data_IF_600402045520
#
_entry.id   IF_600402045520
#
_cell.length_a   1.000
_cell.length_b   1.000
_cell.length_c   1.000
_cell.angle_alpha   90.00
_cell.angle_beta   90.00
_cell.angle_gamma   90.00
#
_symmetry.space_group_name_H-M   'P 1'
#
loop_
_entity.id
_entity.type
_entity.pdbx_description
1 polymer ?
#
# COMPACT_ATOMS: atom_id res chain seq x y z
N UNK A 1 6.18 16.55 16.55
CA UNK A 1 5.42 16.88 15.34
C UNK A 1 5.82 18.34 14.39
N UNK A 2 6.39 18.70 13.23
CA UNK A 2 6.56 19.18 13.04
C UNK A 2 5.97 19.81 11.42
N UNK A 3 5.77 20.94 10.98
CA UNK A 3 5.44 21.34 9.57
C UNK A 3 6.95 21.51 9.18
N UNK A 4 7.34 21.14 7.79
CA UNK A 4 8.72 21.74 7.43
C UNK A 4 8.75 21.64 5.73
N UNK A 5 9.38 22.04 4.81
CA UNK A 5 9.39 21.95 3.25
C UNK A 5 10.44 21.01 3.35
N UNK A 6 9.68 20.34 2.13
CA UNK A 6 10.74 19.66 2.08
C UNK A 6 10.82 19.05 0.49
N UNK A 7 11.64 19.38 -0.46
CA UNK A 7 11.73 19.31 -1.82
C UNK A 7 10.81 20.18 -2.37
N UNK A 8 10.39 21.27 -1.93
CA UNK A 8 9.23 21.84 -2.44
C UNK A 8 7.99 21.84 -2.17
N UNK A 9 8.01 20.84 -1.33
CA UNK A 9 6.44 19.69 -0.72
C UNK A 9 6.04 20.45 0.79
N UNK A 10 5.16 21.43 0.95
CA UNK A 10 5.20 21.13 2.36
C UNK A 10 4.34 19.60 2.97
N UNK A 11 5.33 19.65 3.85
CA UNK A 11 5.02 18.30 4.93
C UNK A 11 4.73 18.16 6.01
N UNK A 12 4.64 17.27 6.59
CA UNK A 12 4.85 16.83 8.55
C UNK A 12 5.83 15.96 8.82
N UNK A 13 6.93 16.12 9.68
CA UNK A 13 7.40 15.52 10.23
C UNK A 13 7.61 14.99 11.44
N UNK A 14 7.42 13.94 11.70
CA UNK A 14 7.73 13.10 12.66
C UNK A 14 9.06 12.28 13.43
N UNK A 15 9.32 12.84 14.65
CA UNK A 15 10.65 12.17 15.57
C UNK A 15 10.04 11.24 16.57
N UNK A 16 10.40 9.69 16.42
CA UNK A 16 10.07 8.91 17.18
C UNK A 16 10.96 8.03 17.91
N UNK A 17 11.27 7.72 18.44
CA UNK A 17 12.66 7.54 18.99
C UNK A 17 13.85 7.59 18.15
N UNK A 18 14.47 6.34 17.16
CA UNK A 18 15.28 6.37 16.39
C UNK A 18 14.72 6.88 15.13
N UNK A 19 13.40 6.76 14.78
CA UNK A 19 12.42 7.05 13.01
C UNK A 19 12.56 8.02 13.39
N UNK A 20 12.18 8.72 11.82
CA UNK A 20 11.96 9.96 11.11
C UNK A 20 10.96 9.76 10.20
N UNK A 21 9.68 10.16 10.51
CA UNK A 21 8.85 10.11 9.47
C UNK A 21 8.13 11.39 8.45
N UNK A 22 8.54 11.18 7.27
CA UNK A 22 7.82 12.47 6.53
C UNK A 22 6.39 12.29 5.60
N UNK A 23 5.57 13.12 6.28
CA UNK A 23 4.44 12.35 5.20
C UNK A 23 3.55 13.92 4.96
N UNK A 24 2.48 13.69 3.92
CA UNK A 24 1.37 14.57 3.81
C UNK A 24 -0.09 14.47 3.53
N UNK A 25 -0.36 14.80 5.14
CA UNK A 25 -1.51 14.20 5.16
C UNK A 25 -2.39 14.71 4.44
N UNK A 26 -2.72 16.09 4.00
CA UNK A 26 -3.80 16.17 2.78
C UNK A 26 -3.87 16.05 1.62
N UNK A 27 -2.53 15.56 0.95
CA UNK A 27 -2.15 15.09 -0.45
C UNK A 27 -2.22 13.67 -0.62
N UNK A 28 -2.89 12.97 -0.93
CA UNK A 28 -3.44 11.40 -1.17
C UNK A 28 -3.09 10.91 0.07
N UNK A 29 -2.96 10.78 1.27
CA UNK A 29 -2.47 10.57 2.84
C UNK A 29 -1.26 10.04 2.82
N UNK A 30 -0.57 10.67 1.86
CA UNK A 30 0.99 9.71 2.01
C UNK A 30 2.40 9.81 2.98
N UNK A 31 2.58 9.05 2.77
CA UNK A 31 3.83 8.71 3.72
C UNK A 31 5.23 9.00 2.77
N UNK A 32 5.91 9.87 2.47
CA UNK A 32 6.67 9.54 1.60
C UNK A 32 7.77 9.22 2.10
N UNK A 33 8.37 9.61 3.49
CA UNK A 33 9.83 8.47 3.33
C UNK A 33 9.59 7.80 5.26
N UNK A 34 10.25 7.17 5.68
CA UNK A 34 10.05 7.01 7.02
C UNK A 34 12.11 5.93 6.28
N UNK A 35 12.72 6.98 7.73
CA UNK A 35 14.31 6.66 7.87
C UNK A 35 14.30 6.66 9.80
N UNK A 36 15.92 5.53 9.46
CA UNK A 36 16.24 5.33 11.02
C UNK A 36 17.81 5.72 11.12
N UNK A 37 17.74 6.98 12.42
CA UNK A 37 18.96 7.52 12.79
C UNK A 37 20.06 6.32 13.48
N UNK A 38 21.19 6.16 12.56
CA UNK A 38 21.90 4.87 13.48
C UNK A 38 22.43 5.49 14.45
N UNK A 39 23.28 4.55 15.19
CA UNK A 39 24.14 4.98 16.45
C UNK A 39 25.31 5.17 16.15
N UNK A 40 26.13 5.05 15.06
CA UNK A 40 26.97 5.53 14.25
C UNK A 40 26.74 7.26 13.46
N UNK A 41 25.65 7.83 13.74
CA UNK A 41 25.50 8.89 13.27
C UNK A 41 24.73 8.64 12.00
N UNK A 42 24.66 7.80 10.91
CA UNK A 42 24.45 7.45 9.79
C UNK A 42 22.50 7.28 10.03
N UNK A 43 22.51 8.05 8.76
CA UNK A 43 20.72 7.84 8.04
C UNK A 43 20.69 6.44 6.90
N UNK A 44 19.76 5.43 7.51
CA UNK A 44 19.26 4.46 6.72
C UNK A 44 17.41 5.04 6.20
N UNK A 45 17.33 4.80 5.07
CA UNK A 45 15.90 4.72 4.68
C UNK A 45 15.08 3.40 4.72
N UNK A 46 14.09 3.57 5.34
CA UNK A 46 13.20 1.81 5.13
C UNK A 46 12.27 2.12 4.19
N UNK A 47 11.77 3.57 3.95
CA UNK A 47 10.76 3.81 2.73
C UNK A 47 11.67 4.75 1.94
N UNK A 48 11.86 4.19 0.42
CA UNK A 48 12.48 4.97 0.03
C UNK A 48 11.70 6.35 -0.88
N UNK A 49 12.05 7.15 -0.97
CA UNK A 49 11.77 8.57 -1.57
C UNK A 49 12.98 8.78 -2.41
N UNK A 50 12.72 9.36 -3.63
CA UNK A 50 14.08 9.67 -4.49
C UNK A 50 14.88 11.27 -4.08
N UNK A 51 16.47 11.25 -4.02
CA UNK A 51 16.95 12.24 -3.18
C UNK A 51 16.37 13.48 -3.78
N UNK A 52 15.97 13.42 -5.08
CA UNK A 52 15.85 14.90 -5.79
C UNK A 52 14.43 15.09 -7.20
N UNK A 53 13.63 14.60 -5.56
CA UNK A 53 11.99 15.09 -6.50
C UNK A 53 12.05 16.21 -7.02
N UNK A 54 11.45 16.30 -8.02
CA UNK A 54 11.02 17.91 -9.32
C UNK A 54 9.58 17.68 -9.37
N UNK A 55 9.12 16.67 -9.25
CA UNK A 55 7.73 16.49 -9.71
C UNK A 55 6.79 16.64 -8.72
N UNK A 56 6.09 17.62 -9.02
CA UNK A 56 4.77 18.26 -7.98
C UNK A 56 3.76 17.29 -7.89
N UNK A 57 3.36 15.99 -8.79
CA UNK A 57 2.31 15.59 -8.97
C UNK A 57 2.97 14.14 -8.04
N UNK A 58 2.32 14.09 -6.84
CA UNK A 58 2.96 12.94 -5.79
C UNK A 58 2.87 11.50 -6.38
N UNK A 59 1.49 11.43 -7.08
CA UNK A 59 1.12 10.37 -7.76
C UNK A 59 1.90 9.68 -8.45
N UNK A 60 2.89 10.72 -9.22
CA UNK A 60 3.73 10.18 -10.30
C UNK A 60 5.02 9.67 -9.79
N UNK A 61 5.65 9.77 -8.70
CA UNK A 61 6.43 9.71 -7.83
C UNK A 61 6.25 8.34 -7.16
N UNK A 62 7.86 7.51 -7.55
CA UNK A 62 7.86 6.21 -7.08
C UNK A 62 8.43 6.21 -5.61
N UNK A 63 7.72 6.32 -4.77
CA UNK A 63 8.60 6.22 -3.20
C UNK A 63 7.55 6.31 -2.43
N UNK A 64 7.60 6.52 -1.08
CA UNK A 64 6.94 6.33 -0.06
C UNK A 64 5.50 5.32 -0.32
N UNK A 65 4.80 5.53 0.40
CA UNK A 65 3.48 5.08 0.47
C UNK A 65 2.29 5.25 0.08
N UNK A 66 2.06 5.20 -1.35
CA UNK A 66 0.61 5.10 -1.86
C UNK A 66 -0.41 4.38 -1.20
N UNK A 67 -1.78 5.20 -1.05
CA UNK A 67 -3.15 4.68 -0.58
C UNK A 67 -3.70 4.70 -2.12
N UNK A 68 -4.30 3.26 -1.92
CA UNK A 68 -4.86 2.45 -2.80
C UNK A 68 -6.33 2.17 -2.18
N UNK A 69 -7.21 3.32 -2.91
CA UNK A 69 -9.26 3.11 -2.68
C UNK A 69 -9.41 3.45 -4.47
N UNK A 70 -11.01 3.00 -4.46
CA UNK A 70 -11.33 1.89 -3.74
C UNK A 70 -11.03 0.36 -4.20
N UNK A 71 -10.37 0.29 -5.50
CA UNK A 71 -9.69 -0.77 -5.37
C UNK A 71 -8.41 -0.68 -5.62
N UNK A 72 -7.17 -1.93 -5.36
CA UNK A 72 -6.43 -1.82 -5.80
C UNK A 72 -5.61 -2.75 -6.79
N UNK A 73 -4.52 -2.37 -7.62
CA UNK A 73 -4.51 -2.73 -9.32
C UNK A 73 -5.58 -2.26 -10.11
N UNK A 74 -5.42 -2.89 -11.25
CA UNK A 74 -6.25 -2.34 -12.47
C UNK A 74 -7.46 -3.12 -12.79
N UNK A 75 -8.74 -2.15 -12.76
CA UNK A 75 -9.83 -3.14 -13.22
C UNK A 75 -9.97 -3.59 -14.60
N UNK A 76 -10.35 -4.64 -14.85
CA UNK A 76 -10.91 -5.36 -16.03
C UNK A 76 -12.17 -5.43 -15.99
N UNK A 77 -12.99 -5.09 -17.14
CA UNK A 77 -14.31 -5.53 -17.17
C UNK A 77 -14.34 -6.03 -18.71
N UNK A 78 -15.11 -7.19 -18.62
CA UNK A 78 -14.80 -7.77 -20.43
C UNK A 78 -13.92 -7.57 -21.36
N UNK A 79 -12.53 -7.26 -20.62
CA UNK A 79 -11.26 -7.23 -21.33
C UNK A 79 -10.89 -5.82 -21.59
N UNK A 80 -11.85 -5.01 -20.97
CA UNK A 80 -11.99 -3.41 -21.12
C UNK A 80 -10.92 -3.06 -19.91
N UNK A 81 -9.45 -2.42 -20.33
CA UNK A 81 -8.65 -2.07 -18.99
C UNK A 81 -9.35 -1.00 -18.34
N UNK A 82 -9.19 -0.54 -17.00
CA UNK A 82 -9.69 0.66 -15.91
C UNK A 82 -11.09 0.46 -16.46
N UNK A 83 -11.88 -0.49 -16.76
CA UNK A 83 -13.29 -0.57 -16.26
C UNK A 83 -13.84 -1.50 -15.31
N UNK A 84 -14.80 -1.14 -14.35
CA UNK A 84 -15.67 -2.31 -13.87
C UNK A 84 -16.98 -2.38 -13.91
N UNK A 85 -17.94 -3.54 -13.55
CA UNK A 85 -19.24 -3.15 -13.49
C UNK A 85 -19.48 -3.06 -11.90
N UNK A 86 -20.15 -1.45 -12.21
CA UNK A 86 -20.51 -1.69 -10.80
C UNK A 86 -22.02 -2.38 -10.38
N UNK A 87 -22.70 -2.31 -9.09
CA UNK A 87 -23.54 -3.30 -8.07
C UNK A 87 -25.01 -2.99 -9.04
N UNK A 88 -25.10 -1.30 -9.59
CA UNK A 88 -25.99 -1.19 -10.13
C UNK A 88 -26.38 -1.81 -11.57
N UNK A 89 -25.24 -2.14 -12.43
CA UNK A 89 -25.49 -2.76 -13.85
C UNK A 89 -24.37 -1.85 -14.44
N UNK A 90 -24.26 -0.84 -14.32
CA UNK A 90 -23.69 -0.12 -14.96
C UNK A 90 -22.00 0.21 -14.92
N UNK A 91 -21.41 -0.06 -16.16
CA UNK A 91 -19.88 0.13 -16.73
C UNK A 91 -19.48 1.37 -16.36
N UNK A 92 -18.37 1.26 -15.50
CA UNK A 92 -17.57 2.52 -14.97
C UNK A 92 -16.26 2.47 -15.51
N UNK A 93 -15.72 3.67 -15.84
CA UNK A 93 -14.26 4.03 -15.48
C UNK A 93 -13.26 3.60 -13.88
N UNK A 94 -12.45 2.96 -13.84
CA UNK A 94 -12.00 3.11 -12.86
C UNK A 94 -9.96 3.52 -12.78
N UNK A 95 -10.02 4.47 -12.22
CA UNK A 95 -8.37 4.19 -12.67
C UNK A 95 -7.14 3.14 -12.14
N UNK A 96 -6.30 3.25 -12.22
CA UNK A 96 -5.11 2.18 -11.91
C UNK A 96 -5.28 2.71 -10.35
N UNK A 97 -5.06 1.50 -9.75
CA UNK A 97 -4.97 2.03 -8.41
C UNK A 97 -6.25 2.78 -7.17
N UNK A 98 -7.48 3.00 -8.30
CA UNK A 98 -8.43 3.67 -7.53
C UNK A 98 -7.99 5.80 -7.88
N UNK A 99 -8.44 6.32 -6.87
CA UNK A 99 -8.50 7.73 -6.65
C UNK A 99 -7.93 8.35 -5.66
N UNK A 100 -7.65 7.39 -4.29
CA UNK A 100 -7.27 8.41 -3.52
C UNK A 100 -5.66 8.52 -3.23
N UNK A 101 -5.07 8.45 -3.64
CA UNK A 101 -3.75 8.20 -4.25
C UNK A 101 -3.55 10.01 -4.52
N UNK A 102 -4.30 10.66 -5.64
CA UNK A 102 -4.04 11.63 -6.68
C UNK A 102 -5.28 12.48 -5.93
N UNK A 103 -5.98 12.68 -4.89
CA UNK A 103 -7.00 12.82 -4.05
C UNK A 103 -6.41 13.90 -2.70
N UNK A 104 -7.42 14.69 -2.28
CA UNK A 104 -6.88 15.89 -1.40
C UNK A 104 -8.04 15.18 0.19
N UNK A 105 -7.14 15.27 1.09
CA UNK A 105 -7.86 14.73 2.35
C UNK A 105 -8.06 16.02 3.37
N UNK A 106 -8.90 15.86 4.00
CA UNK A 106 -9.11 16.52 5.38
C UNK A 106 -8.39 15.80 6.38
N UNK A 107 -8.03 17.31 6.97
CA UNK A 107 -7.02 16.75 8.59
C UNK A 107 -8.51 16.74 9.58
N UNK A 108 -7.99 15.28 10.22
CA UNK A 108 -9.38 15.21 11.27
C UNK A 108 -8.19 15.44 12.59
N UNK A 109 -7.21 14.83 12.53
CA UNK A 109 -6.64 14.39 13.67
C UNK A 109 -5.01 14.46 13.48
N UNK A 110 -4.36 15.83 14.34
CA UNK A 110 -2.79 15.29 13.98
C UNK A 110 -1.76 15.68 15.28
N UNK A 111 -1.37 15.01 15.52
CA UNK A 111 -0.43 14.76 17.52
C UNK A 111 1.00 14.14 17.11
N UNK A 112 1.91 13.67 18.60
CA UNK A 112 3.02 13.26 18.33
C UNK A 112 2.60 11.76 17.91
N UNK A 113 1.91 10.99 17.89
CA UNK A 113 1.96 9.94 17.54
C UNK A 113 1.45 9.43 16.01
N UNK A 114 0.80 10.59 15.51
CA UNK A 114 0.41 10.22 14.18
C UNK A 114 -0.35 11.09 13.11
N UNK A 115 -1.29 11.07 12.47
CA UNK A 115 -2.36 11.88 11.92
C UNK A 115 -3.48 10.99 11.82
N UNK A 116 -4.63 11.27 11.62
CA UNK A 116 -6.12 10.80 10.89
C UNK A 116 -6.99 12.05 9.90
N UNK A 117 -6.74 11.51 8.74
CA UNK A 117 -7.41 12.28 7.41
C UNK A 117 -8.70 11.30 7.07
N UNK A 118 -9.49 12.48 5.94
CA UNK A 118 -10.84 11.99 5.80
C UNK A 118 -10.62 11.78 3.86
N UNK A 119 -10.68 11.39 3.11
CA UNK A 119 -10.89 11.68 1.85
C UNK A 119 -12.04 13.03 1.24
N UNK A 120 -11.59 14.39 0.91
CA UNK A 120 -12.24 14.94 0.60
C UNK A 120 -13.17 14.45 -1.21
N UNK A 121 -14.60 14.22 -1.26
CA UNK A 121 -15.08 13.70 -2.36
C UNK A 121 -15.05 14.67 -3.41
N UNK A 122 -14.74 14.67 -4.38
CA UNK A 122 -15.10 15.42 -5.27
C UNK A 122 -16.05 14.82 -6.18
N UNK A 123 -16.56 15.82 -6.91
CA UNK A 123 -17.92 15.58 -7.66
C UNK A 123 -17.71 14.71 -8.78
N UNK A 124 -16.63 14.79 -9.07
CA UNK A 124 -16.60 13.92 -10.58
C UNK A 124 -15.62 12.52 -9.99
N UNK A 125 -15.55 12.04 -8.45
CA UNK A 125 -15.32 10.83 -8.18
C UNK A 125 -16.42 10.00 -8.23
N UNK A 126 -17.75 10.46 -7.97
CA UNK A 126 -19.53 10.12 -8.03
C UNK A 126 -18.98 9.13 -9.50
N UNK A 127 -18.81 9.53 -10.42
CA UNK A 127 -18.48 9.23 -12.02
C UNK A 127 -17.61 7.59 -12.37
N UNK A 128 -16.95 7.36 -11.34
CA UNK A 128 -15.94 6.15 -10.98
C UNK A 128 -16.39 5.97 -9.76
N UNK A 129 -17.34 5.73 -8.97
CA UNK A 129 -17.53 5.46 -7.37
C UNK A 129 -18.84 6.05 -7.03
N UNK A 130 -20.47 5.46 -7.78
CA UNK A 130 -21.38 6.59 -7.05
C UNK A 130 -21.98 5.87 -5.75
N UNK A 131 -21.49 6.04 -4.60
CA UNK A 131 -21.53 5.59 -3.64
C UNK A 131 -21.65 7.14 -2.64
N UNK A 132 -22.56 6.75 -1.20
CA UNK A 132 -22.07 7.54 -0.45
C UNK A 132 -21.52 7.09 0.92
N UNK A 133 -20.51 7.87 1.14
CA UNK A 133 -19.20 6.73 2.00
C UNK A 133 -18.67 7.97 2.86
N UNK A 134 -18.09 7.77 3.95
CA UNK A 134 -16.59 8.18 4.83
C UNK A 134 -15.69 7.48 3.93
N UNK A 135 -14.48 7.91 3.90
CA UNK A 135 -12.78 6.90 3.74
C UNK A 135 -12.12 7.68 4.74
N UNK A 136 -11.68 7.17 5.26
CA UNK A 136 -9.88 8.00 6.69
C UNK A 136 -9.24 7.12 6.41
N UNK A 137 -8.13 7.14 6.60
CA UNK A 137 -6.32 6.97 6.61
C UNK A 137 -6.28 7.46 8.24
N UNK A 138 -5.97 6.46 9.09
CA UNK A 138 -4.95 6.55 10.17
C UNK A 138 -3.93 6.49 10.19
N UNK A 139 -2.72 7.06 10.48
CA UNK A 139 -1.27 6.74 10.79
C UNK A 139 -0.92 6.86 12.00
N UNK A 140 -0.42 5.55 12.69
CA UNK A 140 -0.15 5.71 13.75
C UNK A 140 1.70 4.97 14.04
N UNK A 141 2.32 6.07 14.24
CA UNK A 141 3.97 6.15 14.15
C UNK A 141 4.41 5.43 15.83
N UNK A 142 5.34 4.68 15.57
CA UNK A 142 6.24 3.94 16.68
C UNK A 142 7.46 4.09 16.45
N UNK A 143 8.45 3.77 17.85
CA UNK A 143 9.72 3.55 17.08
C UNK A 143 10.20 2.93 16.72
N UNK A 144 10.04 1.93 15.68
CA UNK A 144 10.77 0.92 14.83
C UNK A 144 9.56 0.50 13.98
N UNK A 145 8.58 0.83 14.24
CA UNK A 145 6.93 0.49 13.18
C UNK A 145 6.26 1.79 13.01
N UNK A 146 5.21 1.25 12.11
CA UNK A 146 4.27 2.37 11.86
C UNK A 146 3.18 1.37 11.63
N UNK A 147 1.63 1.99 11.92
CA UNK A 147 0.30 1.57 11.55
C UNK A 147 -0.27 2.16 10.93
N UNK A 148 -0.54 1.44 9.40
CA UNK A 148 -1.70 2.56 8.85
C UNK A 148 -3.06 1.96 8.68
N UNK A 149 -3.82 2.32 9.39
CA UNK A 149 -5.48 2.15 9.12
C UNK A 149 -6.12 2.17 7.95
N UNK A 150 -6.86 1.78 7.19
CA UNK A 150 -7.83 2.31 6.09
C UNK A 150 -9.45 1.81 6.00
N UNK A 151 -10.23 2.67 6.49
CA UNK A 151 -11.71 2.45 7.02
C UNK A 151 -12.72 3.44 6.08
N UNK A 152 -13.73 2.41 5.71
CA UNK A 152 -14.80 2.73 4.89
C UNK A 152 -15.74 2.73 5.49
N UNK A 153 -16.41 3.75 6.15
CA UNK A 153 -18.18 3.97 6.48
C UNK A 153 -18.40 3.69 5.27
N UNK A 154 -20.21 3.09 5.20
CA UNK A 154 -20.86 2.91 4.62
C UNK A 154 -22.02 4.25 4.83
N UNK A 155 -22.42 5.66 4.26
CA UNK A 155 -23.60 6.26 4.59
C UNK A 155 -24.64 5.99 3.97
N UNK A 156 -24.57 5.43 2.62
CA UNK A 156 -25.58 5.27 1.99
C UNK A 156 -26.98 4.00 2.13
N UNK A 157 -27.53 3.88 1.15
CA UNK A 157 -28.73 2.56 1.27
C UNK A 157 -28.18 1.47 0.64
N UNK A 158 -27.13 1.10 -0.08
CA UNK A 158 -26.62 -0.20 -0.62
C UNK A 158 -25.38 -0.38 -0.15
N UNK A 159 -25.28 -1.76 0.03
CA UNK A 159 -23.57 -2.01 0.06
C UNK A 159 -23.04 -1.50 -1.00
N UNK A 160 -21.53 -1.30 -0.34
CA UNK A 160 -20.25 -0.43 -1.11
C UNK A 160 -19.44 -1.75 -1.12
N UNK A 161 -19.13 -2.29 -2.49
CA UNK A 161 -17.73 -2.55 -2.67
C UNK A 161 -16.85 -2.30 -2.31
N UNK A 162 -15.40 -2.64 -1.71
CA UNK A 162 -14.36 -2.25 -2.12
C UNK A 162 -12.99 -3.65 -1.90
N UNK A 163 -11.67 -2.99 -2.57
CA UNK A 163 -10.60 -3.70 -2.23
C UNK A 163 -9.64 -2.45 -2.12
N UNK A 164 -9.06 -2.29 -0.86
CA UNK A 164 -8.15 -1.08 -1.02
C UNK A 164 -6.58 -1.58 -0.55
N UNK A 165 -5.50 -1.22 -0.75
CA UNK A 165 -4.33 -1.63 -0.08
C UNK A 165 -3.18 -0.55 -0.20
N UNK A 166 -2.23 -0.41 0.09
CA UNK A 166 -0.94 0.26 0.33
C UNK A 166 0.10 -0.27 -0.58
N UNK A 167 0.83 0.69 -1.05
CA UNK A 167 1.95 0.15 -2.39
C UNK A 167 3.50 0.80 -1.67
N UNK A 168 3.96 0.40 -0.33
CA UNK A 168 4.83 0.82 -0.17
C UNK A 168 6.50 0.31 -0.86
N UNK A 169 7.22 1.34 -1.18
CA UNK A 169 8.55 1.31 -1.62
C UNK A 169 9.41 1.23 -0.45
N UNK A 170 10.08 -0.18 -0.35
CA UNK A 170 10.64 -0.31 0.41
C UNK A 170 12.34 -0.07 -0.03
N UNK A 171 12.94 1.00 0.76
CA UNK A 171 14.32 1.26 0.09
C UNK A 171 15.38 0.06 0.02
N UNK A 172 15.81 -0.62 -1.23
CA UNK A 172 16.76 -1.20 -1.27
C UNK A 172 17.65 -1.25 -2.11
N UNK A 173 19.26 -1.94 -1.96
CA UNK A 173 19.31 -2.19 -1.18
C UNK A 173 19.21 -1.63 0.32
N UNK A 174 19.51 -2.14 1.35
CA UNK A 174 18.96 -1.60 3.00
C UNK A 174 21.22 -0.91 2.95
N UNK A 175 21.95 -0.82 2.46
CA UNK A 175 23.47 -0.44 2.59
C UNK A 175 24.07 -0.38 1.29
N UNK A 176 24.51 0.42 0.91
CA UNK A 176 25.60 0.52 -0.45
C UNK A 176 26.20 -0.60 -0.99
N UNK A 177 26.71 -0.99 0.35
CA UNK A 177 27.71 -2.37 -0.41
C UNK A 177 27.05 -3.96 -0.66
N UNK A 178 26.03 -3.79 -0.23
CA UNK A 178 24.55 -4.92 -1.00
C UNK A 178 24.25 -4.40 -2.39
N UNK A 179 23.33 -5.72 -2.77
CA UNK A 179 22.57 -6.12 -3.79
C UNK A 179 21.06 -6.22 -3.79
N UNK A 180 20.62 -6.24 -4.19
CA UNK A 180 19.05 -6.98 -4.25
C UNK A 180 19.26 -8.78 -3.68
N UNK A 181 20.35 -9.32 -4.63
CA UNK A 181 20.80 -10.24 -4.14
C UNK A 181 20.97 -11.08 -2.65
N UNK A 182 21.34 -10.00 -2.38
CA UNK A 182 21.64 -10.27 -0.56
C UNK A 182 20.77 -10.44 0.42
N UNK A 183 19.14 -9.90 -0.34
CA UNK A 183 17.93 -9.43 0.05
C UNK A 183 17.37 -10.96 0.20
N UNK A 184 16.38 -11.40 0.33
CA UNK A 184 15.03 -12.51 0.61
C UNK A 184 13.86 -11.61 0.83
N UNK A 185 12.76 -12.57 0.00
CA UNK A 185 11.66 -12.69 0.84
C UNK A 185 11.01 -13.40 1.13
N UNK A 186 10.11 -13.97 2.32
CA UNK A 186 9.21 -14.69 2.90
C UNK A 186 7.79 -14.20 2.88
N UNK A 187 6.99 -15.11 2.02
CA UNK A 187 5.51 -15.42 2.20
C UNK A 187 5.31 -16.83 1.70
N UNK A 188 4.26 -16.77 2.78
CA UNK A 188 3.52 -18.58 2.56
C UNK A 188 2.38 -18.48 2.18
N UNK A 189 2.10 -18.29 0.70
CA UNK A 189 1.06 -18.17 0.04
C UNK A 189 0.75 -19.81 -0.53
N UNK A 190 -0.55 -20.62 -0.94
CA UNK A 190 -1.04 -21.12 -1.08
C UNK A 190 -0.98 -21.64 -2.88
N UNK A 191 -1.63 -20.41 -2.90
CA UNK A 191 -1.26 -19.76 -4.34
C UNK A 191 -1.00 -18.63 -5.14
N UNK A 192 0.07 -18.70 -5.76
CA UNK A 192 0.80 -17.53 -6.34
C UNK A 192 0.53 -17.11 -8.00
N UNK A 193 0.08 -16.09 -8.50
CA UNK A 193 -0.07 -16.00 -9.81
C UNK A 193 0.78 -15.22 -10.48
N UNK A 194 1.17 -14.71 -11.45
CA UNK A 194 1.97 -14.20 -12.64
C UNK A 194 0.82 -12.94 -12.67
N UNK A 195 0.88 -11.43 -12.55
CA UNK A 195 0.09 -11.01 -13.34
C UNK A 195 0.32 -10.26 -14.72
N UNK A 196 -0.41 -10.19 -15.82
CA UNK A 196 0.48 -9.95 -16.98
C UNK A 196 -0.35 -8.73 -17.66
N UNK A 197 -0.10 -8.31 -18.76
CA UNK A 197 -0.91 -7.29 -19.45
C UNK A 197 -2.03 -7.65 -20.00
N UNK A 198 -2.81 -6.68 -19.77
CA UNK A 198 -4.51 -6.87 -19.82
C UNK A 198 -5.09 -8.07 -18.40
N UNK A 199 -4.70 -8.03 -17.57
CA UNK A 199 -5.29 -8.20 -16.44
C UNK A 199 -5.53 -9.98 -16.15
N UNK A 200 -4.24 -10.26 -17.21
CA UNK A 200 -4.33 -12.00 -17.26
C UNK A 200 -3.63 -12.17 -15.68
N UNK A 201 -4.07 -13.28 -15.22
CA UNK A 201 -3.04 -14.10 -13.80
C UNK A 201 -3.04 -15.34 -14.61
N UNK A 202 -1.94 -15.15 -14.44
CA UNK A 202 -1.54 -16.79 -15.16
C UNK A 202 -1.06 -17.62 -13.26
N UNK A 203 -1.48 -18.89 -13.25
CA UNK A 203 -1.16 -19.52 -11.94
C UNK A 203 -0.03 -19.88 -12.32
N UNK A 204 0.83 -20.05 -10.71
CA UNK A 204 2.40 -20.48 -10.95
C UNK A 204 2.11 -21.51 -9.86
N UNK A 205 3.54 -22.25 -9.75
CA UNK A 205 3.77 -23.14 -8.76
C UNK A 205 4.32 -22.11 -7.97
N UNK A 206 3.84 -22.01 -6.38
CA UNK A 206 4.30 -21.55 -5.59
C UNK A 206 6.11 -21.45 -5.24
N UNK A 207 6.70 -20.51 -5.49
CA UNK A 207 8.22 -20.04 -4.70
C UNK A 207 8.24 -21.00 -3.75
N UNK A 208 9.71 -21.94 -3.38
CA UNK A 208 10.13 -22.07 -2.06
C UNK A 208 10.25 -20.66 -1.48
N UNK A 209 9.91 -20.10 -0.10
CA UNK A 209 10.15 -19.35 0.66
C UNK A 209 11.19 -19.36 1.90
N UNK A 210 11.71 -19.43 1.63
CA UNK A 210 12.16 -17.52 1.53
C UNK A 210 13.16 -17.46 0.08
N UNK A 211 12.80 -16.51 -0.59
CA UNK A 211 13.09 -16.49 -2.25
C UNK A 211 14.15 -14.89 -2.06
N UNK A 212 15.61 -15.21 -2.81
CA UNK A 212 16.00 -13.79 -3.01
C UNK A 212 15.47 -12.86 -4.01
N UNK A 213 15.61 -11.53 -4.07
CA UNK A 213 14.70 -10.56 -4.80
C UNK A 213 15.33 -10.07 -5.71
N UNK A 214 16.45 -10.54 -6.34
CA UNK A 214 16.49 -10.92 -7.48
C UNK A 214 15.94 -11.82 -8.68
N UNK A 215 15.10 -12.47 -7.88
CA UNK A 215 14.52 -13.66 -9.02
C UNK A 215 13.67 -13.26 -9.41
N UNK A 216 13.44 -12.82 -11.11
CA UNK A 216 12.91 -12.64 -11.79
C UNK A 216 11.11 -12.87 -11.60
N UNK A 217 10.99 -13.91 -11.43
CA UNK A 217 9.85 -14.50 -11.46
C UNK A 217 8.93 -14.03 -9.98
N UNK A 218 9.54 -13.06 -9.05
CA UNK A 218 8.85 -12.49 -8.01
C UNK A 218 8.20 -10.93 -8.64
N UNK A 219 8.77 -10.72 -10.05
CA UNK A 219 8.37 -9.72 -10.29
C UNK A 219 6.63 -9.58 -11.14
N UNK A 220 5.86 -8.92 -10.46
CA UNK A 220 4.32 -8.96 -10.69
C UNK A 220 3.70 -10.36 -10.37
N UNK A 221 4.10 -10.73 -9.09
CA UNK A 221 3.74 -12.09 -7.94
C UNK A 221 2.89 -11.48 -7.59
N UNK A 222 1.36 -12.08 -7.01
CA UNK A 222 0.34 -12.10 -6.54
C UNK A 222 0.29 -13.00 -5.67
N UNK A 223 0.73 -13.16 -4.36
CA UNK A 223 0.64 -13.97 -3.09
C UNK A 223 -0.55 -14.24 -2.81
N UNK A 224 -1.31 -15.18 -2.71
CA UNK A 224 -2.63 -15.64 -1.85
C UNK A 224 -3.08 -16.80 -1.32
N UNK A 225 -4.34 -16.57 -0.93
CA UNK A 225 -4.63 -17.92 0.44
C UNK A 225 -3.53 -18.05 1.41
N UNK A 226 -2.87 -16.93 1.93
CA UNK A 226 -1.20 -17.00 2.54
C UNK A 226 -2.07 -17.77 4.37
N UNK A 227 -1.34 -18.20 4.59
CA UNK A 227 -0.79 -18.92 6.28
C UNK A 227 -0.65 -18.09 7.11
N UNK A 228 -0.19 -16.89 6.99
CA UNK A 228 -0.26 -15.63 7.92
C UNK A 228 -0.10 -14.86 7.09
N UNK A 229 -1.06 -13.79 7.10
CA UNK A 229 -1.11 -12.55 6.62
C UNK A 229 0.24 -11.79 6.51
N UNK A 230 1.20 -12.33 6.53
CA UNK A 230 2.68 -11.54 6.74
C UNK A 230 3.40 -11.42 5.21
N UNK A 231 4.41 -10.87 5.06
CA UNK A 231 5.16 -10.56 4.10
C UNK A 231 7.05 -10.05 4.80
N UNK A 232 7.65 -10.92 4.93
CA UNK A 232 8.46 -10.37 5.39
C UNK A 232 10.22 -10.12 4.21
N UNK A 233 11.00 -8.91 4.41
CA UNK A 233 11.83 -9.09 3.62
C UNK A 233 12.92 -8.99 4.67
N UNK A 234 14.06 -9.76 4.04
CA UNK A 234 15.39 -10.43 4.95
C UNK A 234 16.80 -10.31 4.27
N UNK A 235 17.38 -9.86 5.55
CA UNK A 235 19.29 -10.11 4.60
C UNK A 235 19.07 -11.81 4.48
N UNK A 236 20.21 -11.97 3.65
CA UNK A 236 20.44 -13.72 3.75
C UNK A 236 20.33 -14.38 4.70
N UNK A 237 21.30 -13.57 5.50
CA UNK A 237 22.14 -14.44 6.78
C UNK A 237 20.73 -13.64 8.34
N UNK A 238 19.39 -13.25 7.49
CA UNK A 238 18.00 -13.29 8.52
C UNK A 238 18.61 -12.05 9.95
N UNK A 239 19.86 -11.19 9.96
CA UNK A 239 19.51 -10.88 10.69
C UNK A 239 18.86 -9.26 11.02
N UNK A 240 18.79 -8.28 9.78
CA UNK A 240 17.64 -7.75 9.79
C UNK A 240 16.81 -7.90 8.70
N UNK A 241 15.43 -7.39 9.11
CA UNK A 241 13.92 -7.68 8.60
C UNK A 241 13.44 -6.48 8.54
N UNK A 242 12.70 -6.48 7.74
CA UNK A 242 11.09 -5.88 7.22
C UNK A 242 10.13 -6.36 7.42
N UNK A 243 9.18 -6.33 8.17
CA UNK A 243 7.89 -7.42 8.47
C UNK A 243 6.82 -6.68 8.06
N UNK A 244 5.95 -7.04 7.08
CA UNK A 244 4.41 -6.30 6.65
C UNK A 244 3.29 -7.26 7.03
N UNK A 245 2.32 -6.67 7.87
CA UNK A 245 1.17 -7.72 8.34
C UNK A 245 -0.04 -6.84 8.06
N UNK A 246 -0.70 -7.33 8.01
CA UNK A 246 -2.34 -7.15 8.23
C UNK A 246 -2.67 -7.54 9.43
N UNK A 247 -3.02 -6.47 10.36
CA UNK A 247 -3.49 -6.37 11.84
C UNK A 247 -4.75 -5.80 12.29
N UNK A 248 -5.06 -6.69 13.35
CA UNK A 248 -6.89 -6.41 13.67
C UNK A 248 -7.65 -6.86 12.98
N UNK A 249 -8.94 -7.32 13.94
CA UNK A 249 -10.22 -7.73 13.40
C UNK A 249 -10.28 -9.84 13.77
N UNK A 250 -11.50 -10.11 13.93
CA UNK A 250 -11.50 -11.23 13.59
C UNK A 250 -11.32 -11.81 11.88
N UNK A 251 -11.18 -11.29 11.18
CA UNK A 251 -10.86 -11.38 9.73
C UNK A 251 -9.75 -11.02 9.05
N UNK A 252 -8.78 -10.40 9.61
CA UNK A 252 -7.40 -10.61 9.73
C UNK A 252 -6.63 -11.55 8.75
N UNK A 253 -6.40 -11.20 7.85
CA UNK A 253 -5.29 -12.74 7.02
C UNK A 253 -6.02 -13.36 6.17
N UNK A 254 -7.73 -13.42 6.22
CA UNK A 254 -8.80 -13.93 5.48
C UNK A 254 -8.78 -14.11 3.92
N UNK A 255 -8.26 -12.97 3.89
CA UNK A 255 -8.27 -12.13 2.22
C UNK A 255 -7.11 -11.53 1.84
N UNK A 256 -6.17 -11.34 2.68
CA UNK A 256 -4.91 -10.84 2.21
C UNK A 256 -4.02 -10.82 1.07
N UNK A 257 -3.80 -10.48 0.41
CA UNK A 257 -2.77 -10.33 -0.78
C UNK A 257 -1.41 -9.70 -0.75
N UNK A 258 -0.49 -10.41 -0.95
CA UNK A 258 0.58 -9.57 -1.36
C UNK A 258 1.11 -9.62 -2.83
N UNK A 259 1.00 -8.08 -3.37
CA UNK A 259 2.24 -7.86 -4.75
C UNK A 259 3.27 -7.32 -4.97
N UNK A 260 4.06 -8.40 -5.26
CA UNK A 260 5.26 -8.11 -5.75
C UNK A 260 5.57 -7.37 -6.90
N UNK A 261 6.24 -6.01 -6.31
CA UNK A 261 6.98 -5.32 -8.13
C UNK A 261 8.38 -4.63 -7.64
N UNK A 262 9.11 -4.30 -8.75
CA UNK A 262 9.91 -3.52 -9.24
C UNK A 262 9.95 -3.00 -10.22
N UNK A 263 10.84 -1.69 -10.53
CA UNK A 263 11.91 -1.70 -12.08
C UNK A 263 13.20 -2.48 -11.67
N UNK A 264 13.66 -2.62 -12.56
CA UNK A 264 15.28 -3.11 -12.84
C UNK A 264 16.09 -1.84 -12.67
N UNK A 265 17.15 -2.31 -12.15
CA UNK A 265 18.26 -1.11 -11.25
C UNK A 265 17.67 0.43 -10.77
N UNK A 266 16.33 -0.14 -9.93
CA UNK A 266 15.85 0.56 -9.31
C UNK A 266 16.39 0.57 -7.78
N UNK A 267 16.55 1.61 -6.56
CA UNK A 267 16.75 1.80 -5.27
C UNK A 267 15.56 1.84 -4.55
N UNK A 268 14.39 0.53 -5.22
CA UNK A 268 13.50 -0.38 -4.32
C UNK A 268 12.94 -1.38 -4.48
N UNK A 269 12.01 -1.98 -3.69
CA UNK A 269 11.51 -2.86 -4.51
C UNK A 269 10.12 -2.92 -3.51
N UNK A 270 8.61 -3.21 -4.04
CA UNK A 270 7.40 -3.14 -3.61
C UNK A 270 6.71 -4.54 -3.48
N UNK A 271 6.70 -4.74 -1.71
CA UNK A 271 5.56 -5.64 -1.31
C UNK A 271 4.24 -4.94 -0.45
N UNK A 272 3.55 -5.10 -1.70
CA UNK A 272 2.49 -4.51 -1.38
C UNK A 272 1.10 -5.14 -0.61
N UNK A 273 0.30 -4.87 0.77
CA UNK A 273 -0.64 -5.70 1.21
C UNK A 273 -2.02 -4.71 0.39
N UNK A 274 -2.50 -5.58 0.02
CA UNK A 274 -3.66 -5.14 -0.62
C UNK A 274 -4.94 -6.14 -0.29
N UNK A 275 -6.18 -6.16 0.47
CA UNK A 275 -7.51 -6.68 0.62
C UNK A 275 -7.46 -7.69 -0.22
N UNK A 276 -7.17 -8.19 -1.27
CA UNK A 276 -7.72 -9.30 -2.44
C UNK A 276 -6.99 -9.15 -3.65
N UNK A 277 -7.03 -10.48 -4.28
CA UNK A 277 -6.12 -10.25 -6.02
C UNK A 277 -6.42 -8.54 -6.85
N UNK A 278 -5.61 -8.02 -7.42
CA UNK A 278 -6.42 -7.30 -8.48
C UNK A 278 -7.12 -7.60 -8.93
N UNK A 279 -8.26 -6.35 -10.31
CA UNK A 279 -9.50 -6.80 -10.55
C UNK A 279 -10.58 -7.83 -9.60
N UNK A 280 -10.33 -7.15 -8.12
CA UNK A 280 -11.22 -7.58 -7.28
C UNK A 280 -13.03 -7.40 -7.74
N UNK A 281 -13.16 -6.41 -8.74
CA UNK A 281 -15.01 -6.72 -8.84
C UNK A 281 -15.07 -7.84 -9.40
N UNK A 282 -14.19 -7.91 -10.49
CA UNK A 282 -14.33 -9.13 -11.53
C UNK A 282 -14.45 -10.60 -11.10
N UNK A 283 -13.44 -10.77 -9.94
CA UNK A 283 -13.45 -11.58 -9.56
C UNK A 283 -14.17 -12.16 -8.58
N UNK A 284 -14.76 -11.11 -8.12
CA UNK A 284 -15.56 -11.14 -6.79
C UNK A 284 -14.96 -11.40 -5.66
N UNK A 285 -13.83 -11.21 -5.50
CA UNK A 285 -13.28 -11.05 -4.24
C UNK A 285 -13.22 -9.89 -3.28
N UNK A 286 -13.84 -8.99 -3.58
CA UNK A 286 -14.13 -7.09 -2.75
C UNK A 286 -15.15 -7.83 -2.04
N UNK A 287 -14.95 -6.87 -0.84
CA UNK A 287 -15.73 -6.90 0.12
C UNK A 287 -16.72 -6.23 -0.20
N UNK A 288 -18.10 -6.14 0.44
CA UNK A 288 -19.10 -5.91 0.55
C UNK A 288 -19.98 -4.92 1.62
N UNK A 289 -19.43 -3.71 2.12
CA UNK A 289 -19.69 -3.08 3.41
C UNK A 289 -21.16 -2.71 3.61
N UNK A 290 -22.73 -3.38 4.45
CA UNK A 290 -23.83 -3.09 4.14
C UNK A 290 -23.68 -1.67 4.85
N UNK A 291 -24.95 -0.95 4.70
CA UNK A 291 -25.83 0.13 5.00
C UNK A 291 -25.49 -0.04 6.39
N UNK A 292 -25.25 1.70 6.95
CA UNK A 292 -24.53 1.77 8.44
C UNK A 292 -23.24 1.05 8.98
N UNK A 293 -23.15 0.35 8.55
CA UNK A 293 -21.89 -0.58 8.54
C UNK A 293 -20.26 0.23 8.18
N UNK A 294 -19.44 0.10 8.82
CA UNK A 294 -17.71 0.18 8.57
C UNK A 294 -17.31 -1.17 8.27
N UNK A 295 -15.88 -0.82 7.14
CA UNK A 295 -14.86 -2.10 7.69
C UNK A 295 -13.50 -1.07 7.13
N UNK A 296 -13.01 -2.22 8.28
CA UNK A 296 -11.13 -1.78 8.12
C UNK A 296 -10.28 -2.70 7.46
N UNK A 297 -9.15 -2.09 7.01
CA UNK A 297 -7.91 -2.65 6.69
C UNK A 297 -6.52 -1.90 7.35
N UNK A 298 -6.12 -2.54 8.41
CA UNK A 298 -4.74 -2.15 9.34
C UNK A 298 -3.67 -2.71 8.87
N UNK A 299 -2.62 -2.15 8.48
CA UNK A 299 -1.28 -2.97 8.10
C UNK A 299 -0.37 -2.25 8.59
N UNK A 300 0.85 -3.20 9.59
CA UNK A 300 1.79 -2.77 10.49
C UNK A 300 3.08 -3.15 9.37
N UNK A 301 3.81 -2.18 9.48
CA UNK A 301 5.49 -2.18 8.59
C UNK A 301 6.28 -2.09 9.77
N UNK A 302 6.98 -3.19 10.57
CA UNK A 302 8.02 -3.15 11.25
C UNK A 302 9.43 -3.78 11.28
N UNK A 303 10.56 -3.23 11.87
CA UNK A 303 11.75 -3.43 11.72
C UNK A 303 11.87 -4.39 13.13
N UNK A 304 12.15 -5.72 12.58
CA UNK A 304 12.63 -6.69 13.70
C UNK A 304 13.87 -7.41 13.68
#
# INVERSE_FOLDING_TARGET
>A
MEKVSYQNIDINRWDVGPSTFLASPEKGARLLNWHINMSDGSVRDVIHWPENNTNPLLQEVHGGIPILFPFAGTCFHEGKENHWKCPDGVVREMPLHGFARDSEFSVRSIDRAGFEVELVQREGDREFYPFEYTFTVIYHFLELSLQISLILENEGRAPIPWSAGLHPYLQLPWRKDLSRKEHQLSINAKKVFQYQKGGLMTKKTPISSPTPLDEPSLINSIHYELSQPTAEVSLLNGEEKIRISEVGGAEAGSRTSFVTWSKEDTPYYCVEPWMSPPNAPENKTMKMVPPAARDEFTVEIELA
#
